data_IF_452979244009
#
_entry.id   IF_452979244009
#
_cell.length_a   1.000
_cell.length_b   1.000
_cell.length_c   1.000
_cell.angle_alpha   90.00
_cell.angle_beta   90.00
_cell.angle_gamma   90.00
#
_symmetry.space_group_name_H-M   'P 1'
#
loop_
_entity.id
_entity.type
_entity.pdbx_description
1 polymer ?
#
# COMPACT_ATOMS: atom_id res chain seq x y z
N UNK A 1 20.38 -1.11 33.61
CA UNK A 1 19.01 -1.50 33.55
C UNK A 1 18.24 -0.56 32.57
N UNK A 2 17.44 -1.31 31.83
CA UNK A 2 16.52 -0.70 30.98
C UNK A 2 16.54 -1.75 29.72
N UNK A 3 15.96 -2.94 30.55
CA UNK A 3 15.27 -3.77 29.86
C UNK A 3 13.78 -3.45 29.58
N UNK A 4 13.64 -2.67 28.31
CA UNK A 4 12.43 -2.43 28.21
C UNK A 4 11.90 -3.50 26.80
N UNK A 5 11.72 -4.47 27.15
CA UNK A 5 10.66 -5.77 26.53
C UNK A 5 9.43 -4.85 26.35
N UNK A 6 8.97 -4.24 25.83
CA UNK A 6 7.34 -3.59 25.08
C UNK A 6 7.68 -2.91 24.16
N UNK A 7 7.72 -3.99 22.85
CA UNK A 7 6.76 -3.84 21.74
C UNK A 7 5.58 -3.28 21.85
N UNK A 8 5.25 -2.36 20.94
CA UNK A 8 3.85 -1.39 20.85
C UNK A 8 3.71 -2.04 19.34
N UNK A 9 1.91 -2.03 19.15
CA UNK A 9 1.54 -2.86 18.22
C UNK A 9 1.26 -1.26 17.64
N UNK A 10 1.54 -0.83 16.31
CA UNK A 10 1.24 0.50 14.99
C UNK A 10 0.38 -0.50 13.99
N UNK A 11 -0.43 0.20 13.19
CA UNK A 11 -1.46 -0.09 12.21
C UNK A 11 -1.68 1.24 11.31
N UNK A 12 -1.40 1.13 10.39
CA UNK A 12 -1.17 2.12 9.37
C UNK A 12 -2.58 1.63 8.01
N UNK A 13 -3.30 3.19 7.58
CA UNK A 13 -4.19 2.47 6.03
C UNK A 13 -3.42 3.44 5.10
N UNK A 14 -3.25 3.14 4.54
CA UNK A 14 -2.82 3.73 3.42
C UNK A 14 -3.68 3.90 1.53
N UNK A 15 -4.18 4.91 1.47
CA UNK A 15 -4.88 4.64 0.03
C UNK A 15 -4.15 5.40 -1.48
N UNK A 16 -4.14 4.53 -2.21
CA UNK A 16 -4.03 4.92 -3.31
C UNK A 16 -4.77 4.88 -4.35
N UNK A 17 -5.88 6.34 -4.83
CA UNK A 17 -6.93 6.52 -5.90
C UNK A 17 -6.00 6.97 -7.22
N UNK A 18 -6.75 5.77 -8.08
CA UNK A 18 -6.61 5.84 -9.11
C UNK A 18 -8.23 6.49 -10.35
N UNK A 19 -7.64 7.16 -11.37
CA UNK A 19 -8.53 7.99 -12.20
C UNK A 19 -8.28 8.21 -13.04
N UNK A 20 -9.61 7.78 -13.91
CA UNK A 20 -9.76 7.83 -15.65
C UNK A 20 -10.11 9.68 -15.89
N UNK A 21 -8.86 10.06 -16.94
CA UNK A 21 -9.22 11.30 -17.00
C UNK A 21 -10.68 11.73 -17.75
N UNK A 22 -11.53 12.65 -17.60
CA UNK A 22 -13.11 13.12 -17.79
C UNK A 22 -14.02 12.13 -16.73
N UNK A 23 -13.33 11.37 -16.16
CA UNK A 23 -14.33 10.60 -15.81
C UNK A 23 -14.02 10.38 -14.09
N UNK A 24 -13.01 10.77 -13.52
CA UNK A 24 -12.53 10.54 -12.14
C UNK A 24 -11.92 9.49 -11.51
N UNK A 25 -12.07 8.99 -9.93
CA UNK A 25 -11.91 8.01 -9.49
C UNK A 25 -12.46 7.33 -9.76
N UNK A 26 -11.77 5.88 -10.23
CA UNK A 26 -12.22 4.45 -10.53
C UNK A 26 -11.43 3.46 -9.83
N UNK A 27 -11.08 3.65 -8.77
CA UNK A 27 -10.45 2.30 -7.97
C UNK A 27 -9.74 3.46 -7.03
N UNK A 28 -10.01 2.91 -5.38
CA UNK A 28 -9.12 3.05 -4.45
C UNK A 28 -8.16 1.72 -4.22
N UNK A 29 -6.93 1.61 -3.95
CA UNK A 29 -5.72 0.63 -3.73
C UNK A 29 -5.60 0.51 -2.41
N UNK A 30 -5.68 0.05 -1.49
CA UNK A 30 -5.33 0.39 -0.11
C UNK A 30 -4.74 -0.90 0.64
N UNK A 31 -3.19 -0.01 0.97
CA UNK A 31 -2.34 -1.18 1.99
C UNK A 31 -2.91 -0.87 3.74
N UNK A 32 -3.64 -1.91 3.89
CA UNK A 32 -3.32 -2.11 5.41
C UNK A 32 -2.22 -2.47 6.30
N UNK A 33 -1.33 -1.87 6.59
CA UNK A 33 -0.12 -2.18 7.59
C UNK A 33 0.03 -2.27 9.07
N UNK A 34 0.73 -3.79 9.18
CA UNK A 34 0.79 -3.56 10.88
C UNK A 34 1.77 -3.96 11.20
N UNK A 35 2.33 -3.45 12.24
CA UNK A 35 3.88 -3.83 12.76
C UNK A 35 3.99 -3.85 14.30
N UNK A 36 5.15 -4.41 14.86
CA UNK A 36 5.02 -3.94 16.29
C UNK A 36 6.67 -2.88 16.40
N UNK A 37 6.91 -2.05 17.46
CA UNK A 37 7.41 -1.75 17.76
C UNK A 37 8.41 -1.13 18.76
N UNK A 38 9.58 -0.95 19.38
CA UNK A 38 9.92 -0.51 21.01
C UNK A 38 10.91 0.62 21.00
N UNK A 39 10.69 1.34 19.65
CA UNK A 39 11.30 2.72 19.66
C UNK A 39 12.83 2.27 18.74
N UNK A 40 13.05 1.00 19.16
CA UNK A 40 14.70 0.78 18.03
C UNK A 40 14.31 -0.38 16.91
N UNK A 41 13.33 -1.01 17.42
CA UNK A 41 13.51 -2.36 16.55
C UNK A 41 11.93 -2.45 16.04
N UNK A 42 11.74 -3.04 15.14
CA UNK A 42 10.50 -3.69 13.88
C UNK A 42 10.45 -5.21 14.40
N UNK A 43 9.37 -5.59 14.43
CA UNK A 43 9.02 -7.28 14.33
C UNK A 43 7.64 -7.36 14.01
N UNK A 44 7.10 -8.36 13.25
CA UNK A 44 5.87 -9.05 13.68
C UNK A 44 4.83 -8.16 12.07
N UNK A 45 6.12 -7.67 11.08
CA UNK A 45 5.08 -6.53 10.17
C UNK A 45 4.40 -7.50 9.46
N UNK A 46 2.96 -7.18 8.94
CA UNK A 46 2.73 -7.68 8.15
C UNK A 46 1.51 -6.27 6.82
N UNK A 47 1.12 -7.01 6.01
CA UNK A 47 0.22 -6.17 5.16
C UNK A 47 -0.96 -6.96 4.28
N UNK A 48 -1.99 -6.61 4.24
CA UNK A 48 -2.78 -6.68 3.93
C UNK A 48 -3.54 -5.50 2.20
N UNK A 49 -4.02 -6.37 1.49
CA UNK A 49 -4.36 -5.65 0.12
C UNK A 49 -5.70 -5.68 0.56
N UNK A 50 -6.67 -4.30 0.68
CA UNK A 50 -8.01 -3.96 0.21
C UNK A 50 -8.38 -2.80 -0.94
N UNK A 51 -9.07 -3.25 -1.69
CA UNK A 51 -9.66 -2.29 -2.70
C UNK A 51 -10.94 -1.87 -2.66
N UNK A 52 -11.54 -1.12 -3.34
CA UNK A 52 -12.72 -0.36 -3.94
C UNK A 52 -12.88 0.02 -5.08
N UNK A 53 -13.59 -0.38 -5.61
CA UNK A 53 -14.43 -0.37 -7.49
C UNK A 53 -15.15 0.72 -7.48
N UNK A 54 -14.91 2.06 -7.97
CA UNK A 54 -15.82 2.95 -7.89
C UNK A 54 -17.15 2.90 -8.77
N UNK A 55 -17.36 2.16 -9.59
CA UNK A 55 -18.30 2.13 -10.62
C UNK A 55 -18.05 0.50 -11.56
N UNK A 56 -18.84 0.61 -12.66
CA UNK A 56 -18.95 -0.67 -13.07
C UNK A 56 -17.79 -1.01 -14.11
N UNK A 57 -16.89 0.44 -14.75
CA UNK A 57 -16.20 -0.01 -15.60
C UNK A 57 -14.71 -0.46 -14.77
N UNK A 58 -14.30 -0.16 -13.55
CA UNK A 58 -13.39 -0.45 -13.03
C UNK A 58 -13.36 -2.21 -13.10
N UNK A 59 -11.84 -2.68 -12.86
CA UNK A 59 -12.04 -3.80 -12.97
C UNK A 59 -10.65 -4.65 -12.05
N UNK A 60 -10.53 -5.05 -10.91
CA UNK A 60 -8.97 -5.45 -10.16
C UNK A 60 -8.87 -6.86 -11.17
N UNK A 61 -7.58 -6.81 -11.41
CA UNK A 61 -6.97 -7.41 -12.41
C UNK A 61 -5.99 -8.73 -11.17
N UNK A 62 -5.57 -8.32 -10.32
CA UNK A 62 -4.93 -9.38 -9.26
C UNK A 62 -3.86 -8.39 -8.69
N UNK A 63 -3.53 -8.93 -7.30
CA UNK A 63 -2.03 -8.47 -6.84
C UNK A 63 -0.89 -9.24 -7.62
N UNK A 64 0.23 -7.85 -7.48
CA UNK A 64 1.20 -8.19 -8.16
C UNK A 64 2.40 -8.29 -7.83
N UNK A 65 2.41 -7.83 -6.41
CA UNK A 65 3.45 -7.62 -5.64
C UNK A 65 2.79 -7.44 -4.01
N UNK A 66 3.12 -8.60 -3.40
CA UNK A 66 2.89 -8.72 -1.48
C UNK A 66 4.22 -8.92 -0.67
N UNK A 67 5.04 -8.25 -0.39
CA UNK A 67 6.20 -8.15 0.06
C UNK A 67 6.60 -7.19 1.36
N UNK A 68 7.33 -7.82 2.02
CA UNK A 68 7.71 -6.75 3.33
C UNK A 68 9.34 -7.69 3.52
N UNK A 69 10.59 -6.63 3.17
CA UNK A 69 11.50 -6.80 3.72
C UNK A 69 12.18 -6.22 4.47
N UNK A 70 12.80 -6.66 5.87
CA UNK A 70 13.45 -5.95 6.98
C UNK A 70 14.20 -7.02 7.56
N UNK A 71 14.93 -5.97 8.77
CA UNK A 71 16.28 -6.67 9.02
C UNK A 71 15.99 -6.43 10.47
N UNK A 72 15.15 -6.09 11.37
CA UNK A 72 14.82 -5.49 12.60
C UNK A 72 14.83 -4.17 12.90
N UNK A 73 15.56 -3.56 11.98
CA UNK A 73 15.86 -1.97 12.82
C UNK A 73 15.07 -0.82 11.50
N UNK A 74 14.76 -1.60 10.56
CA UNK A 74 14.22 -1.13 9.24
C UNK A 74 13.07 -2.03 8.27
N UNK A 75 11.95 -1.86 7.62
CA UNK A 75 11.60 -2.36 6.73
C UNK A 75 10.85 -1.59 6.43
N UNK A 76 10.41 -2.55 4.62
CA UNK A 76 10.09 -2.29 3.45
C UNK A 76 9.00 -2.91 2.77
N UNK A 77 7.67 -2.32 2.90
CA UNK A 77 6.78 -2.83 2.63
C UNK A 77 6.04 -2.34 1.46
N UNK A 78 6.23 -3.21 0.32
CA UNK A 78 5.46 -2.70 -1.15
C UNK A 78 4.47 -3.96 -1.12
N UNK A 79 3.49 -3.13 -1.86
CA UNK A 79 2.33 -3.79 -1.84
C UNK A 79 1.85 -2.98 -3.74
N UNK A 80 1.32 -4.28 -4.12
CA UNK A 80 1.13 -4.10 -6.03
C UNK A 80 0.16 -4.36 -6.34
N UNK A 81 -0.94 -3.88 -7.58
CA UNK A 81 -1.55 -4.64 -8.01
C UNK A 81 -2.44 -3.65 -8.71
N UNK A 82 -2.44 -4.49 -9.81
CA UNK A 82 -2.96 -4.39 -11.10
C UNK A 82 -4.64 -3.85 -11.98
N UNK A 83 -4.82 -3.04 -11.83
CA UNK A 83 -6.55 -2.33 -12.16
C UNK A 83 -6.70 -1.89 -13.60
N UNK A 84 -7.71 -1.92 -14.07
CA UNK A 84 -8.18 -1.46 -15.26
C UNK A 84 -9.40 -0.96 -15.21
N UNK A 85 -9.81 0.44 -16.81
CA UNK A 85 -11.26 0.61 -16.72
C UNK A 85 -11.87 0.44 -17.81
N UNK A 86 -13.09 -0.49 -18.14
CA UNK A 86 -13.41 0.22 -19.87
C UNK A 86 -14.01 1.05 -19.81
N UNK A 87 -13.53 2.60 -21.28
CA UNK A 87 -14.75 3.23 -21.03
C UNK A 87 -14.98 3.62 -22.40
N UNK A 88 -16.21 3.65 -22.91
CA UNK A 88 -16.79 3.78 -24.13
C UNK A 88 -15.83 2.89 -25.05
N UNK A 89 -15.95 1.09 -24.61
CA UNK A 89 -14.89 0.17 -24.90
C UNK A 89 -13.52 -0.09 -25.40
N UNK A 90 -13.14 1.33 -24.38
CA UNK A 90 -11.46 1.25 -24.69
C UNK A 90 -10.79 0.94 -23.05
N UNK A 91 -10.34 0.00 -23.22
CA UNK A 91 -9.64 -0.66 -21.62
C UNK A 91 -8.64 0.44 -21.48
N UNK A 92 -8.17 0.77 -20.26
CA UNK A 92 -7.07 1.48 -19.94
C UNK A 92 -6.91 0.70 -18.22
N UNK A 93 -5.77 -0.24 -18.82
CA UNK A 93 -5.05 -0.33 -17.66
C UNK A 93 -3.83 0.33 -17.17
N UNK A 94 -3.69 -0.16 -15.34
CA UNK A 94 -2.09 0.36 -14.76
C UNK A 94 -2.05 -0.56 -13.47
N UNK A 95 -0.83 -0.34 -12.79
CA UNK A 95 -0.19 -0.66 -11.88
C UNK A 95 -0.48 0.05 -10.58
N UNK A 96 -1.44 0.05 -9.71
CA UNK A 96 -1.23 0.92 -8.25
C UNK A 96 -0.03 0.45 -7.52
N UNK A 97 0.67 0.93 -6.66
CA UNK A 97 1.92 0.88 -6.41
C UNK A 97 1.74 1.74 -4.75
N UNK A 98 1.69 0.92 -3.72
CA UNK A 98 2.38 2.00 -2.27
C UNK A 98 3.20 0.84 -1.92
N UNK A 99 4.22 2.10 -1.29
CA UNK A 99 5.59 2.01 -0.75
C UNK A 99 5.90 2.27 0.34
N UNK A 100 5.93 2.11 1.56
CA UNK A 100 5.66 2.15 3.18
C UNK A 100 7.32 1.42 3.52
N UNK A 101 7.47 2.62 4.22
CA UNK A 101 9.03 2.22 4.95
C UNK A 101 8.65 2.84 6.06
N UNK A 102 9.69 1.94 7.41
CA UNK A 102 9.83 2.47 8.61
C UNK A 102 11.03 2.38 9.29
N UNK A 103 11.98 3.33 9.66
CA UNK A 103 13.55 3.30 9.50
C UNK A 103 13.51 3.40 11.49
N UNK A 104 15.09 3.52 11.69
CA UNK A 104 15.70 3.27 13.24
C UNK A 104 15.22 4.87 13.78
N UNK A 105 14.96 5.67 13.23
CA UNK A 105 14.03 6.89 14.00
C UNK A 105 12.78 7.06 14.53
N UNK A 106 12.61 5.95 14.22
CA UNK A 106 10.56 5.76 13.76
C UNK A 106 9.42 6.97 12.49
N UNK A 107 11.02 7.08 11.90
CA UNK A 107 9.90 8.36 10.56
C UNK A 107 9.14 7.22 9.71
N UNK A 108 8.44 7.85 9.02
CA UNK A 108 6.93 7.31 8.14
C UNK A 108 6.67 7.60 6.82
N UNK A 109 7.48 6.81 5.90
CA UNK A 109 7.24 7.27 4.35
C UNK A 109 6.61 6.55 3.44
N UNK A 110 5.56 7.51 2.56
CA UNK A 110 4.81 6.23 1.90
C UNK A 110 4.95 7.50 0.76
N UNK A 111 5.79 6.24 -0.47
CA UNK A 111 5.93 6.31 -2.06
C UNK A 111 4.76 5.97 -2.57
N UNK A 112 3.39 6.79 -3.09
CA UNK A 112 3.01 6.76 -3.85
C UNK A 112 2.70 6.57 -5.42
N UNK A 113 3.17 5.68 -5.84
CA UNK A 113 3.04 5.58 -7.97
C UNK A 113 1.78 5.43 -8.15
N UNK A 114 1.37 6.12 -8.65
CA UNK A 114 -0.11 6.06 -9.37
C UNK A 114 0.29 5.59 -10.74
N UNK A 115 -0.32 4.38 -11.37
CA UNK A 115 -0.57 4.47 -12.41
C UNK A 115 -1.18 5.35 -13.21
N UNK A 116 -0.70 6.22 -14.46
CA UNK A 116 -1.50 7.34 -15.09
C UNK A 116 -2.62 5.90 -16.32
N UNK A 117 -3.78 6.35 -15.65
CA UNK A 117 -4.98 6.00 -16.06
C UNK A 117 -5.29 6.91 -17.02
N UNK A 118 -4.58 7.09 -17.64
CA UNK A 118 -4.79 8.47 -19.17
C UNK A 118 -6.01 8.56 -19.61
#
# INVERSE_FOLDING_TARGET
MKTQSGYEPEKETTTATGKVLGFGPVYDHIQILEWEHNGDEYRNADQTLDYNLKGPFATFKGKTKDEIDGNGYEFTATLKAKYAASIGGVERGGEAVIKTTGDATGDFAVDKKKAPTG
#
